data_IF_531161612297
#
_entry.id   IF_531161612297
#
_cell.length_a   1.000
_cell.length_b   1.000
_cell.length_c   1.000
_cell.angle_alpha   90.00
_cell.angle_beta   90.00
_cell.angle_gamma   90.00
#
_symmetry.space_group_name_H-M   'P 1'
#
loop_
_entity.id
_entity.type
_entity.pdbx_description
1 polymer ?
#
# COMPACT_ATOMS: atom_id res chain seq x y z
N UNK A 1 -34.62 -17.38 -14.72
CA UNK A 1 -33.08 -17.42 -14.45
C UNK A 1 -32.67 -17.13 -15.50
N UNK A 2 -31.48 -15.46 -15.18
CA UNK A 2 -30.69 -15.05 -16.24
C UNK A 2 -29.50 -16.33 -16.34
N UNK A 3 -29.13 -17.21 -16.79
CA UNK A 3 -28.31 -18.25 -16.82
C UNK A 3 -27.09 -17.47 -17.41
N UNK A 4 -26.03 -17.59 -17.15
CA UNK A 4 -24.54 -16.85 -17.31
C UNK A 4 -23.70 -18.24 -17.19
N UNK A 5 -22.72 -18.40 -18.54
CA UNK A 5 -21.74 -19.12 -18.55
C UNK A 5 -20.45 -18.60 -18.85
N UNK A 6 -20.06 -19.68 -17.68
CA UNK A 6 -18.42 -19.71 -18.10
C UNK A 6 -17.91 -20.14 -19.39
N UNK A 7 -16.70 -18.59 -20.14
CA UNK A 7 -15.79 -19.75 -20.44
C UNK A 7 -14.87 -21.18 -20.24
N UNK A 8 -14.90 -22.09 -21.09
CA UNK A 8 -13.94 -23.25 -20.73
C UNK A 8 -12.84 -22.83 -20.18
N UNK A 9 -12.43 -23.59 -18.72
CA UNK A 9 -10.93 -23.35 -17.99
C UNK A 9 -10.95 -22.06 -17.38
N UNK A 10 -12.45 -20.75 -17.74
CA UNK A 10 -11.78 -20.00 -16.71
C UNK A 10 -11.99 -19.90 -15.09
N UNK A 11 -13.18 -21.37 -14.91
CA UNK A 11 -12.77 -21.41 -13.57
C UNK A 11 -11.70 -22.53 -12.82
N UNK A 12 -10.92 -23.03 -13.85
CA UNK A 12 -9.39 -23.46 -13.39
C UNK A 12 -8.97 -22.43 -13.33
N UNK A 13 -8.91 -21.40 -14.11
CA UNK A 13 -7.64 -19.97 -13.58
C UNK A 13 -8.23 -19.31 -12.55
N UNK A 14 -9.35 -19.37 -11.92
CA UNK A 14 -9.76 -18.44 -10.71
C UNK A 14 -9.61 -19.80 -9.87
N UNK A 15 -9.90 -20.56 -9.42
CA UNK A 15 -9.48 -21.57 -9.08
C UNK A 15 -7.61 -21.81 -8.57
N UNK A 16 -6.45 -21.61 -9.67
CA UNK A 16 -5.39 -21.54 -9.48
C UNK A 16 -5.11 -19.77 -8.34
N UNK A 17 -5.86 -18.69 -9.11
CA UNK A 17 -5.58 -17.53 -8.31
C UNK A 17 -5.66 -17.62 -6.55
N UNK A 18 -6.52 -18.36 -6.47
CA UNK A 18 -7.17 -18.33 -5.22
C UNK A 18 -6.26 -19.90 -4.21
N UNK A 19 -5.75 -20.59 -4.60
CA UNK A 19 -4.72 -22.42 -3.86
C UNK A 19 -3.79 -21.62 -2.86
N UNK A 20 -3.41 -20.64 -2.87
CA UNK A 20 -2.46 -20.14 -2.14
C UNK A 20 -2.87 -19.13 -0.97
N UNK A 21 -4.13 -18.82 -1.07
CA UNK A 21 -4.32 -17.51 -0.16
C UNK A 21 -5.38 -17.90 0.80
N UNK A 22 -4.80 -17.62 2.17
CA UNK A 22 -5.97 -17.65 3.48
C UNK A 22 -6.92 -16.12 3.21
N UNK A 23 -8.54 -16.59 3.05
CA UNK A 23 -9.52 -16.03 2.91
C UNK A 23 -9.41 -15.14 1.79
N UNK A 24 -9.57 -15.53 0.73
CA UNK A 24 -9.59 -15.27 -0.62
C UNK A 24 -11.32 -15.62 -1.03
N UNK A 25 -12.12 -15.98 -0.22
CA UNK A 25 -13.56 -15.93 -0.73
C UNK A 25 -14.35 -14.81 -0.81
N UNK A 26 -14.27 -13.58 -0.14
CA UNK A 26 -14.29 -12.47 -0.13
C UNK A 26 -13.91 -11.70 -1.58
N UNK A 27 -12.67 -12.22 -1.51
CA UNK A 27 -11.84 -11.42 -3.17
C UNK A 27 -12.54 -12.04 -3.99
N UNK A 28 -12.95 -13.39 -4.10
CA UNK A 28 -13.40 -14.51 -5.09
C UNK A 28 -14.61 -14.12 -5.57
N UNK A 29 -15.62 -13.39 -4.75
CA UNK A 29 -16.96 -12.96 -4.31
C UNK A 29 -16.88 -11.67 -5.13
N UNK A 30 -15.66 -10.36 -4.72
CA UNK A 30 -15.82 -9.40 -5.47
C UNK A 30 -15.50 -9.03 -6.78
N UNK A 31 -14.19 -10.27 -6.89
CA UNK A 31 -13.75 -10.64 -8.78
C UNK A 31 -15.19 -11.09 -9.71
N UNK A 32 -15.78 -11.96 -8.98
CA UNK A 32 -16.71 -12.60 -9.91
C UNK A 32 -18.11 -11.61 -9.88
N UNK A 33 -18.50 -10.72 -9.00
CA UNK A 33 -19.25 -9.39 -8.98
C UNK A 33 -18.76 -8.49 -10.29
N UNK A 34 -17.18 -8.12 -10.15
CA UNK A 34 -17.18 -7.38 -11.04
C UNK A 34 -17.12 -8.31 -12.60
N UNK A 35 -16.74 -9.12 -12.68
CA UNK A 35 -16.50 -10.13 -13.95
C UNK A 35 -18.60 -10.37 -14.55
N UNK A 36 -19.41 -10.49 -13.80
CA UNK A 36 -20.59 -10.45 -13.90
C UNK A 36 -21.04 -9.32 -14.86
N UNK A 37 -20.68 -8.08 -14.21
CA UNK A 37 -20.91 -6.59 -14.00
C UNK A 37 -20.13 -6.00 -15.67
N UNK A 38 -18.86 -6.09 -15.93
CA UNK A 38 -18.55 -6.38 -17.50
C UNK A 38 -18.20 -7.85 -18.68
N UNK A 39 -19.57 -8.30 -18.04
CA UNK A 39 -19.33 -9.88 -18.87
C UNK A 39 -20.23 -9.19 -20.16
N UNK A 40 -19.57 -9.91 -21.58
CA UNK A 40 -20.04 -9.81 -22.83
C UNK A 40 -21.53 -10.31 -22.78
N UNK A 41 -22.87 -9.97 -22.79
CA UNK A 41 -23.98 -10.54 -23.05
C UNK A 41 -24.21 -11.74 -21.99
N UNK A 42 -24.15 -12.97 -21.67
CA UNK A 42 -24.50 -13.89 -21.40
C UNK A 42 -23.55 -14.50 -20.80
N UNK A 43 -21.94 -14.29 -20.92
CA UNK A 43 -21.01 -15.37 -20.87
C UNK A 43 -19.54 -14.37 -20.45
N UNK A 44 -19.17 -15.09 -19.41
CA UNK A 44 -18.14 -14.67 -18.54
C UNK A 44 -16.51 -15.68 -19.08
N UNK A 45 -15.94 -14.45 -19.68
CA UNK A 45 -14.60 -14.95 -20.16
C UNK A 45 -13.63 -14.33 -19.84
N UNK A 46 -12.17 -15.45 -20.23
CA UNK A 46 -11.01 -15.36 -19.45
C UNK A 46 -10.02 -14.01 -19.82
N UNK A 47 -10.58 -13.30 -20.96
CA UNK A 47 -10.18 -11.81 -21.37
C UNK A 47 -10.86 -10.92 -20.46
N UNK A 48 -12.22 -11.07 -20.55
CA UNK A 48 -12.81 -10.05 -19.22
C UNK A 48 -12.50 -10.19 -17.74
N UNK A 49 -12.03 -11.37 -17.04
CA UNK A 49 -11.05 -11.78 -16.42
C UNK A 49 -9.46 -11.17 -15.84
N UNK A 50 -8.77 -11.37 -17.15
CA UNK A 50 -7.66 -10.63 -17.52
C UNK A 50 -7.41 -9.25 -17.28
N UNK A 51 -9.03 -8.24 -18.16
CA UNK A 51 -8.95 -7.36 -18.06
C UNK A 51 -9.54 -6.48 -16.61
N UNK A 52 -9.51 -7.48 -15.40
CA UNK A 52 -9.80 -7.08 -14.66
C UNK A 52 -8.87 -7.20 -13.60
N UNK A 53 -7.76 -7.83 -13.93
CA UNK A 53 -6.67 -8.37 -12.82
C UNK A 53 -6.49 -9.29 -12.64
N UNK A 54 -7.78 -10.38 -12.50
CA UNK A 54 -7.99 -11.42 -12.26
C UNK A 54 -8.92 -10.67 -10.71
N UNK A 55 -8.76 -12.29 -9.91
CA UNK A 55 -9.04 -12.02 -8.72
C UNK A 55 -8.14 -11.09 -7.61
N UNK A 56 -6.87 -10.81 -7.80
CA UNK A 56 -5.97 -9.90 -6.76
C UNK A 56 -6.07 -8.62 -7.84
N UNK A 57 -6.43 -8.23 -9.11
CA UNK A 57 -6.32 -6.77 -9.77
C UNK A 57 -7.84 -6.19 -9.31
N UNK A 58 -8.98 -7.16 -8.60
CA UNK A 58 -9.81 -6.76 -8.04
C UNK A 58 -9.59 -5.54 -6.50
N UNK A 59 -8.66 -6.55 -5.87
CA UNK A 59 -7.81 -5.71 -4.39
C UNK A 59 -7.39 -3.95 -4.98
N UNK A 60 -7.16 -4.10 -5.71
CA UNK A 60 -5.68 -3.07 -6.11
C UNK A 60 -7.57 -1.67 -6.62
N UNK A 61 -8.02 -2.10 -7.37
CA UNK A 61 -9.33 -1.62 -7.94
C UNK A 61 -9.86 -1.28 -6.75
N UNK A 62 -10.07 -1.67 -5.46
CA UNK A 62 -10.57 -1.84 -4.59
C UNK A 62 -10.37 -0.68 -3.47
N UNK A 63 -9.00 -0.90 -3.36
CA UNK A 63 -8.01 0.15 -2.56
C UNK A 63 -8.21 1.50 -3.19
N UNK A 64 -7.68 1.79 -4.48
CA UNK A 64 -8.43 2.84 -5.25
C UNK A 64 -9.78 3.72 -5.21
N UNK A 65 -10.47 2.94 -4.93
CA UNK A 65 -12.06 3.47 -4.86
C UNK A 65 -12.22 4.28 -3.55
N UNK A 66 -11.85 3.34 -2.42
CA UNK A 66 -11.53 3.76 -1.24
C UNK A 66 -10.87 5.22 -1.29
N UNK A 67 -9.54 5.10 -1.63
CA UNK A 67 -8.76 6.36 -1.76
C UNK A 67 -9.18 7.63 -2.37
N UNK A 68 -9.95 6.88 -3.46
CA UNK A 68 -10.37 8.48 -4.10
C UNK A 68 -11.73 8.77 -3.48
N UNK A 69 -12.19 7.99 -2.40
CA UNK A 69 -13.16 9.17 -1.85
C UNK A 69 -13.01 9.79 -0.45
N UNK A 70 -11.41 9.36 -0.39
CA UNK A 70 -11.09 9.96 0.87
C UNK A 70 -10.60 11.78 0.58
N UNK A 71 -10.37 12.45 1.62
CA UNK A 71 -10.23 14.13 1.45
C UNK A 71 -8.99 14.18 1.19
N UNK A 72 -8.45 15.37 1.07
CA UNK A 72 -6.71 15.42 1.29
C UNK A 72 -6.26 14.88 1.99
N UNK A 73 -6.36 15.51 3.70
CA UNK A 73 -5.96 15.23 4.72
C UNK A 73 -5.94 13.40 5.27
N UNK A 74 -7.03 12.69 4.94
CA UNK A 74 -7.28 11.45 4.93
C UNK A 74 -6.21 10.85 3.72
N UNK A 75 -6.25 11.40 2.84
CA UNK A 75 -5.47 10.87 1.75
C UNK A 75 -3.93 10.86 1.97
N UNK A 76 -3.67 11.89 2.48
CA UNK A 76 -1.65 11.70 2.70
C UNK A 76 -1.73 10.95 4.14
N UNK A 77 -2.59 10.86 4.67
CA UNK A 77 -2.80 9.80 6.04
C UNK A 77 -2.45 8.56 5.60
N UNK A 78 -3.86 7.80 4.85
CA UNK A 78 -3.78 6.96 4.02
C UNK A 78 -2.21 6.52 3.34
N UNK A 79 -1.45 7.65 2.84
CA UNK A 79 -0.14 7.12 2.14
C UNK A 79 0.62 6.88 3.11
N UNK A 80 0.73 7.56 3.90
CA UNK A 80 1.78 7.16 5.22
C UNK A 80 1.60 6.05 6.08
N UNK A 81 0.52 5.54 5.88
CA UNK A 81 -0.05 4.34 6.74
C UNK A 81 0.05 3.09 5.77
N UNK A 82 -0.18 3.27 4.35
CA UNK A 82 0.69 2.23 3.56
C UNK A 82 1.91 2.08 3.72
N UNK A 83 2.59 3.16 3.63
CA UNK A 83 4.15 3.60 3.29
C UNK A 83 4.70 2.12 4.64
N UNK A 84 4.00 3.05 5.24
CA UNK A 84 4.78 2.22 7.08
C UNK A 84 4.54 0.54 7.15
N UNK A 85 3.10 -0.16 6.51
CA UNK A 85 2.79 -1.11 6.31
C UNK A 85 3.93 -2.03 5.34
N UNK A 86 4.48 -1.82 4.32
CA UNK A 86 5.36 -2.24 3.70
C UNK A 86 6.78 -2.11 4.15
N UNK A 87 7.56 -3.26 3.92
CA UNK A 87 8.95 -3.50 4.33
C UNK A 87 9.55 -3.16 2.54
N UNK A 88 10.68 -1.77 2.39
CA UNK A 88 11.15 -1.92 0.80
C UNK A 88 11.98 -3.03 0.48
N UNK A 89 12.18 -4.08 -0.15
CA UNK A 89 13.22 -4.82 -0.76
C UNK A 89 14.23 -4.02 -1.30
N UNK A 90 15.03 -4.29 -1.34
CA UNK A 90 16.58 -3.95 -1.43
C UNK A 90 17.13 -4.76 -2.89
N UNK A 91 16.00 -4.95 -4.09
CA UNK A 91 16.30 -5.48 -4.90
C UNK A 91 15.62 -6.76 -5.10
N UNK A 92 14.90 -7.09 -4.25
CA UNK A 92 13.86 -8.19 -4.32
C UNK A 92 12.58 -7.40 -3.90
N UNK A 93 11.27 -8.72 -4.04
CA UNK A 93 9.88 -8.11 -3.83
C UNK A 93 9.80 -7.35 -2.56
N UNK A 94 8.73 -6.47 -2.39
CA UNK A 94 8.08 -5.85 -1.62
C UNK A 94 7.50 -7.03 -0.79
N UNK A 95 7.77 -6.66 0.60
CA UNK A 95 6.96 -7.50 1.67
C UNK A 95 5.99 -6.62 2.27
N UNK A 96 5.16 -7.54 2.95
CA UNK A 96 4.15 -6.60 4.13
C UNK A 96 4.85 -6.81 5.84
N UNK A 97 4.90 -5.71 6.32
CA UNK A 97 5.48 -4.89 7.49
C UNK A 97 4.27 -5.31 8.30
N UNK A 98 4.57 -5.83 9.46
CA UNK A 98 3.57 -5.99 10.75
C UNK A 98 4.06 -4.57 11.62
N UNK A 99 3.21 -4.09 11.85
CA UNK A 99 2.94 -2.46 12.40
C UNK A 99 2.61 -2.48 13.57
N UNK A 100 2.74 -2.13 14.40
CA UNK A 100 1.99 -1.70 15.78
C UNK A 100 0.65 -0.82 16.05
N UNK A 101 -0.51 -1.08 16.39
CA UNK A 101 -1.35 0.09 16.00
C UNK A 101 -1.09 1.31 16.95
N UNK A 102 -0.25 1.14 18.05
CA UNK A 102 0.11 2.70 19.01
C UNK A 102 0.98 3.48 18.15
N UNK A 103 1.72 2.72 16.78
CA UNK A 103 2.86 3.45 15.98
C UNK A 103 1.94 4.24 14.89
N UNK A 104 1.00 3.63 14.25
CA UNK A 104 0.05 4.31 13.73
C UNK A 104 -0.53 5.41 14.45
N UNK A 105 -1.43 4.80 15.27
CA UNK A 105 -1.80 6.03 15.98
C UNK A 105 -0.82 7.62 16.38
N UNK A 106 0.44 7.24 16.59
CA UNK A 106 1.23 8.67 16.25
C UNK A 106 1.66 9.31 14.97
N UNK A 107 1.16 8.12 14.07
CA UNK A 107 1.32 9.62 12.87
C UNK A 107 0.14 10.71 12.47
N UNK A 108 -1.01 10.42 13.12
CA UNK A 108 -1.98 11.72 13.31
C UNK A 108 -1.59 12.84 14.16
N UNK A 109 -1.05 12.76 15.32
CA UNK A 109 -0.23 13.29 16.77
C UNK A 109 0.62 14.55 16.03
N UNK A 110 1.66 13.84 14.94
CA UNK A 110 2.73 14.72 14.43
C UNK A 110 2.26 16.16 13.64
N UNK A 111 0.93 15.69 12.67
CA UNK A 111 0.52 16.72 11.91
C UNK A 111 -0.84 18.05 12.60
N UNK A 112 -0.99 17.08 13.79
CA UNK A 112 -2.03 17.90 14.68
C UNK A 112 -1.55 19.13 15.45
N UNK A 113 -0.33 19.10 15.41
CA UNK A 113 0.77 20.06 16.78
C UNK A 113 0.16 21.80 15.88
N UNK A 114 -0.78 22.11 15.67
CA UNK A 114 -1.36 23.75 15.52
C UNK A 114 -2.48 24.25 16.13
N UNK A 115 -2.43 23.65 17.25
CA UNK A 115 -3.47 23.94 17.73
C UNK A 115 -4.25 23.44 19.35
N UNK A 116 -3.93 23.88 20.40
CA UNK A 116 -4.42 23.43 21.33
C UNK A 116 -5.61 23.34 21.43
N UNK A 117 -6.72 22.58 21.50
CA UNK A 117 -8.02 22.86 21.94
C UNK A 117 -8.83 21.26 23.16
N UNK A 118 -8.57 21.78 23.97
CA UNK A 118 -8.86 20.95 25.05
C UNK A 118 -10.64 20.57 24.83
N UNK A 119 -10.98 19.66 24.01
CA UNK A 119 -12.39 19.12 23.67
C UNK A 119 -12.58 17.54 23.87
N UNK A 120 -12.54 17.18 25.09
CA UNK A 120 -12.56 15.81 24.68
C UNK A 120 -13.94 15.55 24.92
N UNK A 121 -14.37 15.38 22.84
CA UNK A 121 -15.26 14.39 22.77
C UNK A 121 -14.82 13.25 22.06
N UNK A 122 -15.88 12.02 21.89
CA UNK A 122 -15.28 10.75 21.36
C UNK A 122 -14.83 10.96 19.52
N UNK A 123 -13.96 11.89 19.48
CA UNK A 123 -13.19 11.97 17.86
C UNK A 123 -11.95 10.98 17.99
N UNK A 124 -12.76 10.01 17.52
CA UNK A 124 -12.23 8.84 16.78
C UNK A 124 -11.14 9.37 15.83
N UNK A 125 -9.42 9.30 16.08
CA UNK A 125 -8.48 9.82 15.23
C UNK A 125 -8.73 9.27 14.12
N UNK A 126 -8.36 10.01 12.71
CA UNK A 126 -8.67 10.28 11.52
C UNK A 126 -7.70 9.06 11.38
N UNK A 127 -6.76 8.37 12.00
CA UNK A 127 -6.10 7.12 11.32
C UNK A 127 -6.92 6.01 11.92
N UNK A 128 -7.59 5.98 13.03
CA UNK A 128 -8.87 5.09 13.61
C UNK A 128 -9.71 4.74 12.84
N UNK A 129 -10.16 5.85 12.24
CA UNK A 129 -11.24 5.94 10.71
C UNK A 129 -10.79 4.83 9.61
N UNK A 130 -9.75 5.49 9.00
CA UNK A 130 -8.99 4.50 7.72
C UNK A 130 -8.64 3.69 8.61
N UNK A 131 -8.22 3.53 9.77
CA UNK A 131 -7.93 1.61 10.14
C UNK A 131 -9.34 0.74 9.86
N UNK A 132 -10.54 1.07 10.97
CA UNK A 132 -11.62 0.56 10.56
C UNK A 132 -12.01 0.74 8.90
N UNK A 133 -12.43 1.68 8.11
CA UNK A 133 -12.91 2.02 6.81
C UNK A 133 -11.71 0.70 5.98
N UNK A 134 -10.36 0.60 5.90
CA UNK A 134 -9.55 -0.33 5.63
C UNK A 134 -9.59 -1.80 5.98
N UNK A 135 -9.98 -2.13 7.06
CA UNK A 135 -10.35 -2.87 7.89
C UNK A 135 -11.54 -3.98 7.52
N UNK A 136 -13.06 -2.65 7.38
CA UNK A 136 -13.87 -3.49 6.48
C UNK A 136 -14.06 -3.84 5.53
N UNK A 137 -13.23 -3.33 4.73
CA UNK A 137 -13.31 -4.04 3.15
C UNK A 137 -11.80 -4.99 3.13
N UNK A 138 -11.30 -5.49 4.34
CA UNK A 138 -10.16 -6.59 4.15
C UNK A 138 -8.85 -6.31 3.68
N UNK A 139 -8.68 -4.58 3.35
CA UNK A 139 -7.38 -4.48 2.71
C UNK A 139 -6.13 -4.61 4.04
N UNK A 140 -6.62 -4.34 5.11
CA UNK A 140 -5.57 -4.53 6.30
C UNK A 140 -6.27 -5.94 7.32
N UNK A 141 -5.78 -6.32 8.03
CA UNK A 141 -5.35 -7.51 8.88
C UNK A 141 -5.38 -6.96 10.40
N UNK A 142 -5.80 -7.18 11.55
CA UNK A 142 -5.38 -7.37 12.67
C UNK A 142 -5.33 -8.26 13.30
N UNK A 143 -4.13 -8.10 14.18
CA UNK A 143 -3.82 -9.78 14.85
C UNK A 143 -2.94 -8.77 16.43
N UNK A 144 -2.51 -9.74 16.99
CA UNK A 144 -1.56 -9.01 18.36
C UNK A 144 -0.20 -9.97 17.98
N UNK A 145 0.77 -8.73 18.57
CA UNK A 145 1.96 -9.04 18.63
C UNK A 145 2.35 -10.34 20.04
N UNK A 146 3.03 -11.36 19.61
CA UNK A 146 2.90 -12.57 20.52
C UNK A 146 4.04 -11.89 21.54
N UNK A 147 4.46 -11.54 21.92
CA UNK A 147 5.28 -11.36 22.94
C UNK A 147 4.97 -10.18 23.09
N UNK A 148 4.56 -9.39 22.94
CA UNK A 148 3.72 -8.07 23.65
C UNK A 148 2.22 -7.60 24.64
N UNK A 149 1.44 -8.43 22.88
CA UNK A 149 -0.04 -9.00 22.86
C UNK A 149 -0.19 -7.43 22.85
N UNK A 150 -0.02 -6.57 21.88
CA UNK A 150 0.20 -5.00 21.27
C UNK A 150 -0.69 -5.17 20.25
N UNK A 151 -1.89 -4.79 19.93
CA UNK A 151 -2.44 -4.54 18.41
C UNK A 151 -1.82 -4.50 17.24
N UNK A 152 -1.60 -5.05 17.00
CA UNK A 152 -0.64 -4.80 15.12
C UNK A 152 -1.61 -5.00 13.97
N UNK A 153 -1.37 -4.27 13.39
CA UNK A 153 -1.81 -4.14 11.84
C UNK A 153 -1.25 -4.39 10.73
N UNK A 154 -1.65 -5.29 10.05
CA UNK A 154 -0.49 -5.92 8.63
C UNK A 154 -1.49 -5.59 7.38
N UNK A 155 -1.28 -5.78 6.14
CA UNK A 155 -1.32 -5.62 4.82
C UNK A 155 -2.38 -6.97 4.34
N UNK A 156 -3.65 -7.24 4.50
CA UNK A 156 -4.05 -8.43 4.32
C UNK A 156 -3.51 -9.29 3.08
N UNK A 157 -3.20 -8.93 2.05
CA UNK A 157 -2.62 -9.82 1.32
C UNK A 157 -1.61 -8.94 -0.03
N UNK A 158 -0.26 -9.67 0.19
CA UNK A 158 0.69 -8.99 -0.50
C UNK A 158 0.86 -8.66 -1.99
N UNK A 159 -0.81 -9.37 -2.66
CA UNK A 159 -1.27 -8.94 -4.06
C UNK A 159 -1.44 -7.42 -3.88
N UNK A 160 -2.12 -6.57 -2.93
CA UNK A 160 -1.95 -5.48 -3.08
C UNK A 160 -1.03 -4.54 -3.23
N UNK A 161 0.46 -4.69 -3.05
CA UNK A 161 1.64 -4.16 -3.24
C UNK A 161 1.44 -4.49 -4.77
N UNK A 162 1.62 -5.59 -5.43
CA UNK A 162 1.49 -5.47 -6.71
C UNK A 162 0.60 -4.82 -7.45
N UNK A 163 -0.76 -4.74 -7.08
CA UNK A 163 -2.25 -4.81 -8.13
C UNK A 163 -2.50 -3.34 -7.60
N UNK A 164 -2.08 -2.41 -6.73
CA UNK A 164 -2.00 -1.30 -6.56
C UNK A 164 -1.49 -0.17 -7.52
N UNK A 165 -1.39 0.30 -8.30
CA UNK A 165 -0.57 1.28 -9.01
C UNK A 165 -0.32 2.48 -8.18
N UNK A 166 -1.15 2.82 -7.77
CA UNK A 166 -0.64 4.35 -7.03
C UNK A 166 0.35 3.94 -5.55
N UNK A 167 -0.13 2.95 -5.09
CA UNK A 167 0.95 1.84 -3.78
C UNK A 167 2.29 2.01 -4.35
N UNK A 168 2.48 0.97 -4.95
CA UNK A 168 3.54 1.39 -6.19
C UNK A 168 4.18 2.36 -6.66
N UNK A 169 3.75 3.73 -6.89
CA UNK A 169 3.79 4.74 -6.83
C UNK A 169 4.65 4.91 -5.84
N UNK A 170 4.15 5.07 -4.68
CA UNK A 170 4.33 5.36 -3.76
C UNK A 170 5.73 4.84 -3.30
N UNK A 171 6.21 3.38 -3.49
CA UNK A 171 6.77 2.47 -2.48
C UNK A 171 7.69 2.87 -3.70
N UNK A 172 8.16 3.10 -4.68
CA UNK A 172 9.02 3.36 -6.20
C UNK A 172 9.82 4.85 -5.78
N UNK A 173 8.71 6.14 -5.52
CA UNK A 173 9.44 7.30 -4.73
C UNK A 173 9.99 7.63 -3.50
N UNK A 174 9.36 6.52 -2.32
CA UNK A 174 10.32 6.14 -1.06
C UNK A 174 11.36 5.22 -1.34
N UNK A 175 11.45 4.83 -1.77
CA UNK A 175 12.69 3.80 -2.56
C UNK A 175 13.63 4.58 -3.08
N UNK A 176 13.67 5.68 -3.65
CA UNK A 176 13.54 6.58 -4.65
C UNK A 176 14.95 7.80 -3.33
N UNK A 177 13.80 8.53 -2.56
CA UNK A 177 14.23 8.82 -1.80
C UNK A 177 15.48 8.17 -0.29
N UNK A 178 15.33 7.09 -0.03
CA UNK A 178 16.25 6.10 0.82
C UNK A 178 17.41 5.91 -0.29
N UNK A 179 17.05 5.57 -1.31
CA UNK A 179 18.73 5.74 -2.00
C UNK A 179 19.37 7.28 -2.10
N UNK A 180 18.77 8.15 -2.23
CA UNK A 180 19.57 9.58 -2.27
C UNK A 180 19.99 9.98 -1.08
N UNK A 181 19.03 9.65 0.25
CA UNK A 181 19.77 9.67 1.62
C UNK A 181 20.86 8.89 1.63
N UNK A 182 21.08 7.55 1.42
CA UNK A 182 22.32 6.89 1.65
C UNK A 182 23.52 7.02 1.13
N UNK A 183 23.13 7.66 -0.52
CA UNK A 183 23.99 8.39 -1.25
C UNK A 183 24.34 9.55 -1.10
N UNK A 184 24.03 10.44 -0.40
CA UNK A 184 23.91 11.80 0.39
C UNK A 184 25.01 11.02 1.38
N UNK A 185 24.34 10.40 2.91
CA UNK A 185 25.45 10.02 3.89
C UNK A 185 26.45 9.64 3.55
N UNK A 186 26.69 8.42 2.23
CA UNK A 186 27.80 7.70 1.57
C UNK A 186 29.09 8.74 1.46
N UNK A 187 28.64 9.83 0.41
CA UNK A 187 29.58 11.41 0.10
C UNK A 187 29.47 12.14 1.22
N UNK A 188 29.09 12.44 2.21
CA UNK A 188 29.43 13.20 3.41
C UNK A 188 30.39 12.23 4.08
N UNK A 189 30.14 11.20 4.04
CA UNK A 189 31.49 10.26 4.74
C UNK A 189 33.01 10.21 4.20
N UNK A 190 32.51 10.43 3.03
CA UNK A 190 33.79 10.04 2.13
C UNK A 190 34.40 11.46 1.93
N UNK A 191 34.03 12.55 2.35
CA UNK A 191 34.17 14.03 1.99
C UNK A 191 34.62 14.01 3.47
N UNK A 192 34.36 13.28 4.44
CA UNK A 192 35.25 13.76 6.32
C UNK A 192 36.42 12.94 6.26
N UNK A 193 36.44 11.74 6.03
CA UNK A 193 37.45 10.92 5.85
C UNK A 193 38.64 11.53 4.84
N UNK A 194 38.12 12.17 4.16
CA UNK A 194 39.41 13.18 2.99
C UNK A 194 39.70 14.20 3.33
N UNK A 195 39.46 14.70 4.75
CA UNK A 195 40.04 15.45 5.49
C UNK A 195 38.85 16.88 5.50
N UNK A 196 37.83 17.04 4.01
CA UNK A 196 37.48 17.85 3.76
C UNK A 196 37.36 18.63 2.57
N UNK A 197 38.48 17.69 1.62
CA UNK A 197 38.57 17.84 0.54
C UNK A 197 37.63 18.31 -0.50
N UNK A 198 37.71 19.28 -0.88
CA UNK A 198 36.84 20.22 -1.98
C UNK A 198 36.21 19.38 -2.97
N UNK A 199 36.90 18.52 -3.60
CA UNK A 199 37.56 17.43 -5.16
C UNK A 199 36.16 16.57 -4.40
N UNK A 200 35.77 16.18 -3.12
CA UNK A 200 34.76 15.18 -3.03
C UNK A 200 33.15 15.54 -2.85
N UNK A 201 33.42 17.20 -2.81
CA UNK A 201 31.88 17.60 -3.10
C UNK A 201 31.07 17.32 -4.20
N UNK A 202 29.59 16.80 -4.22
CA UNK A 202 29.16 16.96 -5.06
C UNK A 202 29.18 17.72 -5.88
N UNK A 203 29.30 17.28 -7.84
CA UNK A 203 29.35 18.49 -8.48
C UNK A 203 28.71 17.82 -9.75
N UNK A 204 28.15 18.89 -10.87
CA UNK A 204 27.94 18.39 -11.86
C UNK A 204 26.77 17.33 -11.81
N UNK A 205 26.33 16.50 -12.71
CA UNK A 205 25.45 15.74 -12.61
C UNK A 205 25.04 15.17 -11.49
N UNK A 206 25.91 14.85 -10.91
CA UNK A 206 25.22 14.42 -9.39
C UNK A 206 24.76 15.33 -8.48
N UNK A 207 25.18 16.68 -8.58
CA UNK A 207 24.87 17.90 -7.55
C UNK A 207 23.33 18.60 -8.49
N UNK A 208 23.06 17.70 -9.35
CA UNK A 208 22.06 18.50 -10.29
C UNK A 208 20.41 17.52 -9.63
N UNK A 209 21.46 16.34 -9.82
CA UNK A 209 20.10 14.97 -8.96
C UNK A 209 20.17 14.85 -8.04
N UNK A 210 20.87 15.82 -7.27
CA UNK A 210 20.38 15.84 -5.84
C UNK A 210 19.52 17.44 -5.33
N UNK A 211 19.88 18.47 -6.48
CA UNK A 211 18.90 20.05 -6.36
C UNK A 211 17.52 19.29 -6.65
N UNK A 212 17.30 18.72 -8.03
CA UNK A 212 16.21 18.15 -8.71
C UNK A 212 15.32 17.57 -7.35
N UNK A 213 15.91 16.81 -5.97
CA UNK A 213 15.26 15.87 -5.27
C UNK A 213 15.02 16.76 -3.77
N UNK A 214 15.30 17.93 -3.67
CA UNK A 214 15.03 18.93 -2.61
C UNK A 214 14.02 19.43 -2.59
#
# INVERSE_FOLDING_TARGET
AVGCHFEPGLVSTIVADIQDQPGSLPLLQYALTELFERRNGNRLTKATYAEIGGVLGALGRRAEEIYAQLDEPDRQLARQLFLRLVTLGEGVEDTRRRVLQSELLALAGEQGSGGAGEQGGDLQSPISNLLDLYGRFRLLTFDHDPASREPTVEVAHEALLREWPRLRDWLAESRHDVGMQRLLAHGAQEWEQAQQDASYLLRGSRLVQFEDWV
#
